data_IF_922160458575
#
_entry.id   IF_922160458575
#
_cell.length_a   1.000
_cell.length_b   1.000
_cell.length_c   1.000
_cell.angle_alpha   90.00
_cell.angle_beta   90.00
_cell.angle_gamma   90.00
#
_symmetry.space_group_name_H-M   'P 1'
#
loop_
_entity.id
_entity.type
_entity.pdbx_description
1 polymer ?
#
# COMPACT_ATOMS: atom_id res chain seq x y z
N UNK A 1 -8.00 46.04 -30.73
CA UNK A 1 -7.49 45.32 -29.85
C UNK A 1 -6.60 45.09 -28.47
N UNK A 2 -7.56 44.11 -28.11
CA UNK A 2 -7.34 43.65 -26.42
C UNK A 2 -7.15 41.97 -26.66
N UNK A 3 -6.23 42.22 -25.63
CA UNK A 3 -5.10 41.29 -25.59
C UNK A 3 -6.24 40.07 -24.26
N UNK A 4 -6.17 38.82 -24.72
CA UNK A 4 -6.70 38.29 -23.82
C UNK A 4 -6.01 37.49 -22.83
N UNK A 5 -6.14 37.98 -21.34
CA UNK A 5 -5.05 37.36 -20.43
C UNK A 5 -5.09 35.84 -20.12
N UNK A 6 -3.58 35.07 -19.79
CA UNK A 6 -3.20 34.22 -19.56
C UNK A 6 -3.73 33.47 -18.24
N UNK A 7 -4.78 32.79 -18.54
CA UNK A 7 -4.91 32.58 -16.99
C UNK A 7 -4.41 31.09 -17.09
N UNK A 8 -3.35 31.01 -15.44
CA UNK A 8 -2.19 30.57 -15.64
C UNK A 8 -3.34 28.83 -14.70
N UNK A 9 -3.30 27.79 -15.61
CA UNK A 9 -3.66 26.44 -15.00
C UNK A 9 -2.65 25.91 -14.71
N UNK A 10 -2.48 26.04 -13.31
CA UNK A 10 -1.85 25.38 -12.71
C UNK A 10 -2.18 23.88 -12.51
N UNK A 11 -1.44 22.98 -13.15
CA UNK A 11 -1.47 21.69 -13.30
C UNK A 11 -1.24 21.18 -12.14
N UNK A 12 -2.27 20.26 -11.63
CA UNK A 12 -1.92 19.95 -10.37
C UNK A 12 -1.68 18.61 -10.43
N UNK A 13 -0.73 17.86 -9.90
CA UNK A 13 0.19 16.42 -10.14
C UNK A 13 -1.03 15.59 -10.19
N UNK A 14 -0.76 14.58 -10.38
CA UNK A 14 -1.60 12.91 -11.12
C UNK A 14 -1.35 12.26 -9.33
N UNK A 15 -0.53 12.53 -8.64
CA UNK A 15 -0.58 11.98 -7.87
C UNK A 15 -1.16 12.91 -5.69
N UNK A 16 -1.38 14.10 -6.45
CA UNK A 16 -2.61 14.82 -5.87
C UNK A 16 -3.99 13.78 -6.19
N UNK A 17 -3.80 13.43 -7.62
CA UNK A 17 -5.18 13.13 -8.33
C UNK A 17 -5.40 11.59 -7.18
N UNK A 18 -4.31 11.06 -7.11
CA UNK A 18 -4.24 9.58 -6.32
C UNK A 18 -4.59 10.01 -4.98
N UNK A 19 -4.66 11.06 -4.42
CA UNK A 19 -5.11 11.26 -2.88
C UNK A 19 -6.23 11.63 -3.65
N UNK A 20 -7.04 11.90 -4.33
CA UNK A 20 -7.90 13.10 -4.44
C UNK A 20 -9.39 12.06 -4.64
N UNK A 21 -9.43 10.40 -4.72
CA UNK A 21 -10.46 9.44 -4.99
C UNK A 21 -10.72 8.87 -3.49
N UNK A 22 -10.49 9.60 -2.32
CA UNK A 22 -10.10 8.77 -1.09
C UNK A 22 -10.89 9.87 -0.17
N UNK A 23 -11.63 9.55 0.94
CA UNK A 23 -11.26 10.09 2.12
C UNK A 23 -10.08 10.19 3.08
N UNK A 24 -9.66 10.54 3.80
CA UNK A 24 -8.23 10.34 4.51
C UNK A 24 -8.90 10.99 6.17
N UNK A 25 -8.88 9.97 7.17
CA UNK A 25 -9.86 10.48 8.19
C UNK A 25 -8.65 10.79 9.51
N UNK A 26 -8.45 11.55 10.09
CA UNK A 26 -6.96 12.21 10.46
C UNK A 26 -7.42 12.50 11.97
N UNK A 27 -6.71 11.62 13.04
CA UNK A 27 -6.91 12.25 14.65
C UNK A 27 -5.83 12.86 14.93
N UNK A 28 -6.01 14.30 15.31
CA UNK A 28 -4.49 15.16 15.86
C UNK A 28 -5.35 16.11 16.93
N UNK A 29 -5.29 15.72 17.72
CA UNK A 29 -5.71 16.67 19.24
C UNK A 29 -4.94 17.92 19.35
N UNK A 30 -3.82 18.39 18.88
CA UNK A 30 -3.01 19.81 18.76
C UNK A 30 -3.15 20.77 17.41
N UNK A 31 -3.55 21.92 17.61
CA UNK A 31 -4.45 22.60 16.76
C UNK A 31 -3.19 22.76 15.46
N UNK A 32 -2.13 22.86 16.08
CA UNK A 32 -0.29 23.43 15.26
C UNK A 32 -0.19 22.57 14.56
N UNK A 33 -0.50 21.37 14.77
CA UNK A 33 0.09 19.98 14.15
C UNK A 33 -1.16 19.82 13.02
N UNK A 34 -2.26 19.84 13.54
CA UNK A 34 -3.09 19.74 12.57
C UNK A 34 -3.39 20.41 11.36
N UNK A 35 -3.02 21.29 11.17
CA UNK A 35 -2.53 22.98 10.53
C UNK A 35 -1.42 22.54 9.57
N UNK A 36 -0.71 22.50 10.24
CA UNK A 36 0.99 21.16 9.83
C UNK A 36 0.73 19.75 8.79
N UNK A 37 -0.30 19.29 8.77
CA UNK A 37 -0.51 18.54 8.43
C UNK A 37 -1.71 18.28 7.29
N UNK A 38 -2.68 18.98 7.08
CA UNK A 38 -3.45 19.86 6.58
C UNK A 38 -2.80 20.49 5.66
N UNK A 39 -1.76 21.43 5.40
CA UNK A 39 -1.30 21.89 4.32
C UNK A 39 0.07 20.72 3.69
N UNK A 40 0.15 20.12 4.53
CA UNK A 40 1.15 19.09 3.75
C UNK A 40 0.45 17.82 2.70
N UNK A 41 -0.88 17.88 3.55
CA UNK A 41 -2.00 16.92 2.82
C UNK A 41 -2.87 17.50 1.38
N UNK A 42 -2.84 19.32 1.56
CA UNK A 42 -3.45 20.08 0.52
C UNK A 42 -3.43 19.64 -1.24
N UNK A 43 -2.84 18.52 -1.68
CA UNK A 43 -3.08 18.23 -2.40
C UNK A 43 -3.87 17.01 -2.91
N UNK A 44 -5.05 17.60 -2.92
CA UNK A 44 -5.95 16.47 -3.09
C UNK A 44 -6.87 15.48 -2.51
N UNK A 45 -6.33 14.88 -1.30
CA UNK A 45 -7.50 14.04 -0.66
C UNK A 45 -8.84 14.84 0.34
N UNK A 46 -9.77 14.24 0.51
CA UNK A 46 -10.67 14.59 1.14
C UNK A 46 -10.23 14.67 3.00
N UNK A 47 -10.16 15.28 3.30
CA UNK A 47 -9.67 15.58 5.06
C UNK A 47 -10.69 15.03 6.06
N UNK A 48 -11.36 14.35 6.57
CA UNK A 48 -12.41 14.50 7.70
C UNK A 48 -11.29 14.30 9.01
N UNK A 49 -10.79 15.59 9.60
CA UNK A 49 -10.31 15.72 10.54
C UNK A 49 -11.07 15.81 11.65
N UNK A 50 -10.49 14.93 13.07
CA UNK A 50 -10.84 15.00 14.52
C UNK A 50 -9.91 15.40 15.37
N UNK A 51 -10.65 15.94 16.50
CA UNK A 51 -9.69 16.66 18.20
C UNK A 51 -9.94 15.56 18.75
N UNK A 52 -10.69 14.67 18.73
CA UNK A 52 -11.08 13.33 19.42
C UNK A 52 -11.33 12.02 18.92
N UNK A 53 -10.76 10.84 19.73
CA UNK A 53 -11.84 9.45 19.28
C UNK A 53 -12.10 9.23 18.40
N UNK A 54 -13.45 9.26 19.26
CA UNK A 54 -15.17 8.61 18.75
C UNK A 54 -15.14 9.37 17.16
N UNK A 55 -15.37 10.51 16.72
CA UNK A 55 -15.38 10.93 15.57
C UNK A 55 -14.30 10.41 14.61
N UNK A 56 -13.33 10.62 15.08
CA UNK A 56 -12.05 10.12 14.21
C UNK A 56 -12.25 8.56 14.00
N UNK A 57 -12.71 7.73 14.44
CA UNK A 57 -12.97 6.09 14.58
C UNK A 57 -14.36 5.85 13.73
N UNK A 58 -15.31 7.17 13.47
CA UNK A 58 -15.98 7.07 12.38
C UNK A 58 -15.57 6.87 11.39
N UNK A 59 -14.95 7.99 11.32
CA UNK A 59 -14.14 8.38 9.56
C UNK A 59 -13.17 7.39 9.24
N UNK A 60 -12.28 6.28 9.95
CA UNK A 60 -11.91 5.79 9.99
C UNK A 60 -12.37 4.73 9.26
N UNK A 61 -13.52 3.94 9.29
CA UNK A 61 -14.23 3.00 9.19
C UNK A 61 -14.44 3.05 7.02
N UNK A 62 -14.80 4.19 6.88
CA UNK A 62 -14.74 4.85 5.67
C UNK A 62 -14.21 5.63 4.83
N UNK A 63 -12.99 5.61 5.56
CA UNK A 63 -11.32 6.22 5.07
C UNK A 63 -10.37 5.21 3.82
N UNK A 64 -9.90 6.14 2.88
CA UNK A 64 -8.83 5.14 2.77
C UNK A 64 -7.67 5.17 3.07
N UNK A 65 -7.37 6.10 4.12
CA UNK A 65 -6.18 5.71 4.91
C UNK A 65 -6.28 6.65 6.09
N UNK A 66 -5.96 5.90 7.42
CA UNK A 66 -6.43 6.56 8.80
C UNK A 66 -4.52 7.40 9.05
N UNK A 67 -4.89 8.38 9.60
CA UNK A 67 -3.96 9.20 10.09
C UNK A 67 -4.35 9.23 11.62
N UNK A 68 -2.89 8.49 12.29
CA UNK A 68 -3.11 8.93 13.99
C UNK A 68 -2.14 9.96 14.45
N UNK A 69 -2.08 11.28 15.14
CA UNK A 69 -1.13 12.14 15.12
C UNK A 69 -0.78 11.97 16.99
N UNK A 70 0.01 11.09 16.90
CA UNK A 70 0.33 10.87 18.30
C UNK A 70 1.31 11.34 19.28
N UNK A 71 1.90 12.50 19.50
CA UNK A 71 2.92 12.80 19.79
C UNK A 71 4.01 11.96 20.65
N UNK A 72 3.34 11.56 21.65
CA UNK A 72 3.15 10.87 22.83
C UNK A 72 2.02 9.48 22.84
N UNK A 73 2.92 8.64 22.30
CA UNK A 73 1.80 7.28 22.76
C UNK A 73 2.09 6.62 23.96
N UNK A 74 2.98 7.49 24.63
CA UNK A 74 3.19 6.65 26.29
C UNK A 74 1.65 6.63 26.92
N UNK A 75 0.92 7.46 26.57
CA UNK A 75 -0.72 8.00 26.83
C UNK A 75 -1.25 6.58 26.82
N UNK A 76 -1.85 5.53 28.33
CA UNK A 76 -2.79 4.69 27.60
C UNK A 76 -3.66 4.51 26.98
N UNK A 77 -4.42 5.41 27.67
CA UNK A 77 -5.08 5.87 27.20
C UNK A 77 -5.47 5.81 25.38
N UNK A 78 -4.63 6.71 24.83
CA UNK A 78 -4.37 6.38 23.54
C UNK A 78 -3.93 5.38 22.80
N UNK A 79 -2.55 4.70 23.53
CA UNK A 79 -2.66 3.38 23.20
C UNK A 79 -3.86 2.21 22.77
N UNK A 80 -4.20 2.22 23.82
CA UNK A 80 -5.83 1.10 24.09
C UNK A 80 -6.71 1.64 23.16
N UNK A 81 -6.99 2.62 23.07
CA UNK A 81 -7.75 3.51 21.69
C UNK A 81 -7.55 2.99 20.44
N UNK A 82 -6.09 2.76 20.09
CA UNK A 82 -4.80 2.17 19.02
C UNK A 82 -5.14 1.15 18.48
N UNK A 83 -5.19 0.64 19.95
CA UNK A 83 -5.24 -1.26 19.57
C UNK A 83 -7.20 -1.66 19.32
N UNK A 84 -7.73 -0.92 19.72
CA UNK A 84 -9.07 -1.49 20.19
C UNK A 84 -9.15 -1.08 18.38
N UNK A 85 -8.86 0.34 18.15
CA UNK A 85 -9.28 0.60 16.44
C UNK A 85 -8.78 -0.55 15.38
N UNK A 86 -7.59 -1.29 15.62
CA UNK A 86 -6.78 -2.22 15.15
C UNK A 86 -7.33 -3.66 15.30
N UNK A 87 -7.81 -3.83 16.58
CA UNK A 87 -8.98 -4.81 16.44
C UNK A 87 -10.08 -5.22 15.49
N UNK A 88 -10.30 -3.89 15.56
CA UNK A 88 -11.98 -3.66 14.29
C UNK A 88 -12.01 -3.41 13.14
N UNK A 89 -10.61 -2.88 12.64
CA UNK A 89 -10.33 -2.15 11.51
C UNK A 89 -9.14 -2.80 11.37
N UNK A 90 -8.61 -4.28 11.09
CA UNK A 90 -7.61 -4.97 11.05
C UNK A 90 -6.87 -4.87 9.67
N UNK A 91 -7.33 -4.49 8.46
CA UNK A 91 -7.09 -3.99 6.94
C UNK A 91 -7.39 -2.54 6.82
N UNK A 92 -7.94 -2.08 7.65
CA UNK A 92 -7.66 -0.38 7.47
C UNK A 92 -6.50 0.23 7.31
N UNK A 93 -5.42 1.17 6.44
CA UNK A 93 -4.33 1.50 6.34
C UNK A 93 -4.17 2.77 7.54
N UNK A 94 -3.39 2.46 8.19
CA UNK A 94 -3.14 3.58 9.36
C UNK A 94 -1.55 3.61 9.55
N UNK A 95 -1.10 4.95 9.51
CA UNK A 95 0.18 6.00 9.88
C UNK A 95 -0.46 6.65 11.08
N UNK A 96 0.86 6.02 11.42
CA UNK A 96 1.20 7.38 13.09
C UNK A 96 1.64 8.07 13.02
N UNK A 97 1.88 9.13 13.53
CA UNK A 97 2.68 10.54 13.37
C UNK A 97 3.00 10.69 14.74
N UNK A 98 3.87 10.74 15.03
CA UNK A 98 4.83 10.48 16.42
C UNK A 98 5.75 11.07 16.54
N UNK A 99 6.55 11.93 17.72
CA UNK A 99 7.90 12.14 18.16
C UNK A 99 8.32 10.99 17.99
N UNK A 100 10.12 11.77 17.41
CA UNK A 100 11.43 10.61 17.49
C UNK A 100 11.73 10.27 18.70
N UNK A 101 11.35 9.12 19.21
CA UNK A 101 11.58 8.48 20.52
C UNK A 101 11.54 7.08 20.50
N UNK A 102 12.37 6.40 20.85
CA UNK A 102 12.87 4.89 20.91
C UNK A 102 11.58 4.10 21.46
N UNK A 103 11.47 4.94 22.63
CA UNK A 103 9.88 4.18 23.74
C UNK A 103 8.75 4.31 22.47
N UNK A 104 8.68 5.47 22.21
CA UNK A 104 7.48 5.51 20.87
C UNK A 104 7.52 4.80 20.07
N UNK A 105 8.94 4.58 19.30
CA UNK A 105 9.02 2.99 18.62
C UNK A 105 8.85 1.71 19.13
N UNK A 106 9.27 1.68 19.94
CA UNK A 106 9.07 0.20 20.86
C UNK A 106 7.12 -0.07 20.94
N UNK A 107 6.69 1.24 21.67
CA UNK A 107 5.20 0.82 21.95
C UNK A 107 4.13 0.56 20.37
N UNK A 108 4.96 1.27 19.57
CA UNK A 108 4.36 0.90 17.59
C UNK A 108 4.63 -0.20 17.35
N UNK A 109 5.54 -0.27 17.28
CA UNK A 109 5.86 -1.67 17.24
C UNK A 109 5.23 -3.12 17.16
N UNK A 110 4.53 -3.23 18.57
CA UNK A 110 3.81 -4.23 18.88
C UNK A 110 2.34 -4.17 18.47
N UNK A 111 2.29 -2.93 17.76
CA UNK A 111 0.77 -2.30 17.12
C UNK A 111 1.08 -2.68 15.48
N UNK A 112 0.22 -3.41 14.89
CA UNK A 112 0.01 -3.24 13.61
C UNK A 112 -0.67 -1.92 12.91
N UNK A 113 0.75 -1.23 12.89
CA UNK A 113 0.68 -0.13 12.00
C UNK A 113 1.07 0.05 10.80
N UNK A 114 0.93 0.74 9.89
CA UNK A 114 1.80 -0.06 8.46
C UNK A 114 2.88 0.92 8.18
N UNK A 115 2.70 2.12 8.71
CA UNK A 115 3.77 3.40 8.96
C UNK A 115 3.98 4.14 10.07
N UNK A 116 4.95 4.73 10.58
CA UNK A 116 5.21 5.54 11.17
C UNK A 116 5.78 6.93 10.43
N UNK A 117 5.69 7.83 10.77
CA UNK A 117 6.60 9.41 10.60
C UNK A 117 6.45 10.46 11.53
N UNK A 118 7.82 10.76 11.59
CA UNK A 118 8.04 11.71 12.89
C UNK A 118 7.27 12.98 12.81
N UNK A 119 7.35 13.75 13.55
CA UNK A 119 6.73 15.45 13.26
C UNK A 119 7.50 16.02 12.73
N UNK A 120 8.99 15.91 12.37
CA UNK A 120 9.69 16.94 12.05
C UNK A 120 10.14 16.83 10.78
N UNK A 121 9.25 15.49 10.16
CA UNK A 121 9.38 15.01 8.56
C UNK A 121 8.34 14.97 8.12
N UNK A 122 7.06 15.22 8.78
CA UNK A 122 5.53 15.39 8.42
C UNK A 122 5.47 15.78 7.38
N UNK A 123 5.74 16.93 6.86
CA UNK A 123 5.65 17.34 5.86
C UNK A 123 5.85 17.28 4.76
N UNK A 124 7.01 16.39 4.44
CA UNK A 124 8.09 15.77 3.42
C UNK A 124 7.33 14.13 3.06
N UNK A 125 6.93 13.41 4.70
CA UNK A 125 6.91 11.91 4.37
C UNK A 125 5.39 11.29 4.11
N UNK A 126 4.50 12.37 4.87
CA UNK A 126 3.73 12.11 4.65
C UNK A 126 2.89 11.26 3.78
N UNK A 127 2.71 11.87 2.76
CA UNK A 127 2.14 11.27 1.32
C UNK A 127 2.91 10.30 1.15
N UNK A 128 4.20 10.41 0.99
CA UNK A 128 4.60 8.65 0.84
C UNK A 128 4.06 7.68 2.29
N UNK A 129 3.75 7.83 3.41
CA UNK A 129 3.43 7.48 4.03
C UNK A 129 2.22 6.78 4.03
N UNK A 130 0.89 7.58 3.49
CA UNK A 130 -0.20 7.47 3.14
C UNK A 130 -0.26 6.47 2.04
N UNK A 131 0.80 6.47 0.92
CA UNK A 131 0.50 5.81 -0.03
C UNK A 131 0.92 4.39 -0.08
N UNK A 132 2.22 3.92 1.01
CA UNK A 132 2.61 2.91 1.50
C UNK A 132 2.16 2.07 2.28
N UNK A 133 1.05 3.18 3.15
CA UNK A 133 0.23 2.29 4.48
C UNK A 133 -0.70 1.81 3.21
N UNK A 134 -1.79 2.18 2.20
CA UNK A 134 -2.30 1.51 1.83
C UNK A 134 -1.80 0.39 0.62
N UNK A 135 -0.78 0.66 0.20
CA UNK A 135 -0.62 -0.31 -0.74
C UNK A 135 -0.30 -2.01 0.40
N UNK A 136 0.58 -1.51 1.44
CA UNK A 136 1.02 -2.78 2.80
C UNK A 136 -1.04 -3.73 3.07
N UNK A 137 -1.22 -2.77 3.47
CA UNK A 137 -3.06 -2.75 3.47
C UNK A 137 -3.75 -4.16 2.62
N UNK A 138 -3.84 -3.34 1.28
CA UNK A 138 -4.28 -3.83 0.38
C UNK A 138 -3.42 -5.52 -0.15
N UNK A 139 -2.57 -5.49 0.47
CA UNK A 139 -1.71 -6.93 -0.17
C UNK A 139 -1.94 -7.58 0.83
N UNK A 140 -2.16 -7.27 2.64
CA UNK A 140 -3.00 -8.02 3.68
C UNK A 140 -4.55 -8.58 3.42
N UNK A 141 -5.02 -7.76 2.86
CA UNK A 141 -6.65 -7.92 2.34
C UNK A 141 -6.76 -9.31 1.17
N UNK A 142 -5.20 -8.80 -0.11
CA UNK A 142 -5.17 -9.91 -0.78
C UNK A 142 -4.99 -10.87 -0.02
N UNK A 143 -3.96 -10.90 0.78
CA UNK A 143 -3.48 -12.30 1.40
C UNK A 143 -4.66 -13.26 2.46
N UNK A 144 -5.34 -12.49 2.81
CA UNK A 144 -6.52 -12.80 3.27
C UNK A 144 -7.65 -13.66 2.52
N UNK A 145 -8.14 -12.61 1.25
CA UNK A 145 -8.70 -13.08 0.59
C UNK A 145 -8.90 -14.88 -0.39
N UNK A 146 -7.07 -15.00 -0.68
CA UNK A 146 -6.73 -16.14 -0.88
C UNK A 146 -6.63 -17.23 0.19
N UNK A 147 -6.30 -16.82 1.44
CA UNK A 147 -6.33 -17.53 2.36
C UNK A 147 -7.73 -18.56 1.94
N UNK A 148 -9.05 -18.16 2.18
CA UNK A 148 -10.59 -18.02 1.98
C UNK A 148 -10.89 -18.53 0.56
N UNK A 149 -9.87 -19.34 -0.23
CA UNK A 149 -9.95 -19.22 -1.71
C UNK A 149 -10.06 -20.62 -1.59
N UNK A 150 -10.79 -21.33 -1.06
CA UNK A 150 -10.93 -22.59 -0.76
C UNK A 150 -11.27 -23.56 -2.06
N UNK A 151 -11.11 -23.40 -3.49
CA UNK A 151 -10.50 -24.26 -4.91
C UNK A 151 -9.71 -24.21 -4.98
N UNK A 152 -8.82 -23.48 -4.19
CA UNK A 152 -6.72 -23.18 -4.40
C UNK A 152 -6.09 -24.42 -3.73
N UNK A 153 -5.58 -25.36 -3.83
CA UNK A 153 -4.83 -26.00 -3.19
C UNK A 153 -4.32 -25.37 -1.54
N UNK A 154 -4.32 -26.12 -0.50
CA UNK A 154 -3.53 -25.56 1.17
C UNK A 154 -2.31 -24.97 0.81
N UNK A 155 -1.48 -25.84 0.06
CA UNK A 155 -0.09 -25.02 -0.12
C UNK A 155 -0.18 -23.97 -0.69
N UNK A 156 -0.60 -23.60 -1.98
CA UNK A 156 -0.89 -22.73 -2.67
C UNK A 156 -1.50 -21.67 -2.42
N UNK A 157 -2.66 -22.03 -1.58
CA UNK A 157 -3.00 -20.57 -0.86
C UNK A 157 -1.53 -20.12 0.22
N UNK A 158 -1.38 -20.88 1.00
CA UNK A 158 -0.02 -20.85 1.79
C UNK A 158 0.94 -19.30 0.95
N UNK A 159 1.45 -20.21 -0.27
CA UNK A 159 2.32 -19.67 -0.59
C UNK A 159 2.15 -18.44 -1.07
N UNK A 160 0.91 -18.42 -1.72
CA UNK A 160 1.03 -17.08 -2.03
C UNK A 160 0.41 -16.13 -1.06
N UNK A 161 -0.62 -16.32 0.04
CA UNK A 161 -0.55 -15.32 1.19
C UNK A 161 0.92 -14.94 1.90
N UNK A 162 1.68 -15.68 1.67
CA UNK A 162 3.01 -15.79 2.18
C UNK A 162 3.66 -14.43 1.10
N UNK A 163 3.50 -14.54 -0.19
CA UNK A 163 4.36 -13.69 -1.09
C UNK A 163 3.09 -11.90 -1.03
N UNK A 164 2.20 -12.54 -0.44
CA UNK A 164 1.32 -10.83 -0.65
C UNK A 164 2.02 -10.42 0.78
N UNK A 165 1.99 -11.49 2.09
CA UNK A 165 2.60 -10.65 3.56
C UNK A 165 4.13 -10.69 3.30
N UNK A 166 4.76 -10.77 2.98
CA UNK A 166 6.18 -10.70 3.58
C UNK A 166 6.44 -9.05 2.63
N UNK A 167 7.03 -8.79 3.95
CA UNK A 167 7.93 -7.13 3.93
C UNK A 167 8.84 -7.03 2.64
N UNK A 168 9.70 -7.70 2.57
CA UNK A 168 10.73 -8.08 1.21
C UNK A 168 10.16 -8.29 0.30
N UNK A 169 9.68 -8.55 -1.10
CA UNK A 169 8.87 -9.01 -2.18
C UNK A 169 9.87 -10.32 -2.38
N UNK A 170 9.31 -11.20 -2.84
CA UNK A 170 9.72 -12.82 -2.72
C UNK A 170 10.11 -12.53 -4.61
N UNK A 171 11.17 -12.70 -5.31
CA UNK A 171 11.89 -12.38 -6.03
C UNK A 171 11.56 -13.13 -7.26
N UNK A 172 11.98 -14.84 -7.14
CA UNK A 172 11.80 -15.96 -7.91
C UNK A 172 10.80 -16.85 -7.36
N UNK A 173 10.20 -17.61 -8.09
CA UNK A 173 9.68 -19.20 -7.34
C UNK A 173 10.68 -19.54 -7.04
N UNK A 174 11.95 -19.84 -6.85
CA UNK A 174 12.88 -20.61 -6.00
C UNK A 174 12.59 -20.00 -4.88
N UNK A 175 12.60 -18.83 -4.76
CA UNK A 175 12.75 -18.41 -3.02
C UNK A 175 11.04 -18.82 -2.81
N UNK A 176 9.98 -18.52 -3.50
CA UNK A 176 8.68 -18.93 -2.94
C UNK A 176 8.85 -20.20 -2.66
N UNK A 177 9.28 -21.49 -3.53
CA UNK A 177 9.24 -23.03 -2.94
C UNK A 177 10.20 -22.96 -1.92
N UNK A 178 11.29 -22.02 -1.43
CA UNK A 178 12.21 -22.10 -0.47
C UNK A 178 11.36 -21.60 0.77
N UNK A 179 10.62 -20.83 0.34
CA UNK A 179 9.83 -20.36 1.88
C UNK A 179 8.75 -21.68 2.12
N UNK A 180 8.44 -22.04 1.78
CA UNK A 180 7.12 -23.40 1.81
C UNK A 180 7.82 -24.53 2.06
N UNK A 181 9.13 -24.84 1.89
CA UNK A 181 10.15 -25.87 2.28
C UNK A 181 9.72 -27.03 1.25
N UNK A 182 9.29 -26.12 -0.10
CA UNK A 182 9.76 -26.87 -1.06
C UNK A 182 10.42 -26.83 -2.54
N UNK A 183 10.20 -27.77 -3.49
CA UNK A 183 11.45 -27.47 -4.68
C UNK A 183 10.63 -26.66 -5.57
N UNK A 184 11.19 -25.91 -6.52
CA UNK A 184 10.35 -25.52 -7.82
C UNK A 184 9.02 -26.27 -8.38
N UNK A 185 9.50 -27.48 -8.49
CA UNK A 185 8.78 -28.43 -9.43
C UNK A 185 7.67 -28.97 -8.59
N UNK A 186 7.58 -28.92 -7.44
CA UNK A 186 6.65 -29.23 -6.22
C UNK A 186 5.61 -27.94 -6.52
N UNK A 187 6.24 -26.59 -6.28
CA UNK A 187 5.70 -25.34 -6.46
C UNK A 187 4.77 -25.25 -7.61
N UNK A 188 4.94 -25.84 -8.84
CA UNK A 188 5.00 -25.07 -10.27
C UNK A 188 3.48 -26.42 -10.07
N UNK A 189 3.61 -27.93 -9.54
CA UNK A 189 2.45 -29.14 -9.24
C UNK A 189 1.56 -28.47 -8.27
N UNK A 190 1.31 -27.89 -7.67
CA UNK A 190 0.39 -27.10 -6.48
C UNK A 190 -0.53 -25.45 -7.75
N UNK A 191 0.25 -25.08 -8.11
CA UNK A 191 0.07 -24.72 -9.43
C UNK A 191 -1.18 -24.81 -10.28
N UNK A 192 -0.56 -25.48 -10.87
CA UNK A 192 -1.47 -26.37 -12.07
C UNK A 192 -2.77 -27.06 -11.64
N UNK A 193 -2.48 -27.54 -10.53
CA UNK A 193 -3.11 -28.06 -9.97
C UNK A 193 -4.61 -27.47 -9.39
N UNK A 194 -4.07 -26.29 -8.70
CA UNK A 194 -5.21 -25.19 -8.75
C UNK A 194 -5.71 -24.57 -9.88
N UNK A 195 -4.66 -24.07 -10.93
CA UNK A 195 -5.24 -23.20 -11.54
C UNK A 195 -5.66 -23.41 -12.76
N UNK A 196 -5.41 -25.00 -13.33
CA UNK A 196 -5.08 -25.78 -14.60
C UNK A 196 -3.46 -25.89 -15.29
N UNK A 197 -3.73 -26.79 -15.63
CA UNK A 197 -1.88 -26.70 -16.76
C UNK A 197 -2.15 -25.77 -16.99
N UNK A 198 -3.29 -25.47 -18.42
CA UNK A 198 -3.02 -24.38 -19.57
C UNK A 198 -3.54 -22.78 -18.92
N UNK A 199 -3.57 -23.10 -17.77
CA UNK A 199 -3.66 -21.54 -17.36
C UNK A 199 -2.89 -20.31 -17.34
N UNK A 200 -2.55 -19.25 -17.93
CA UNK A 200 -2.06 -17.95 -18.81
C UNK A 200 -1.36 -17.53 -17.51
N UNK A 201 -1.69 -16.94 -16.13
CA UNK A 201 -0.78 -17.13 -15.08
C UNK A 201 -0.34 -17.77 -14.42
N UNK A 202 1.11 -17.68 -14.78
CA UNK A 202 2.30 -18.57 -14.55
C UNK A 202 2.98 -18.29 -12.99
N UNK A 203 3.51 -18.80 -11.88
CA UNK A 203 4.07 -18.22 -10.54
C UNK A 203 4.91 -17.19 -10.75
N UNK A 204 5.66 -17.30 -12.43
CA UNK A 204 6.69 -15.87 -12.36
C UNK A 204 5.96 -14.76 -12.78
N UNK A 205 4.83 -14.92 -13.33
CA UNK A 205 4.07 -13.67 -13.82
C UNK A 205 3.29 -13.05 -12.64
N UNK A 206 2.75 -13.95 -11.57
CA UNK A 206 2.55 -13.47 -10.27
C UNK A 206 3.22 -12.61 -9.44
N UNK A 207 4.37 -13.02 -9.14
CA UNK A 207 5.26 -12.22 -8.64
C UNK A 207 6.01 -11.37 -9.42
N UNK A 208 6.10 -11.03 -10.76
CA UNK A 208 6.50 -9.91 -11.53
C UNK A 208 4.97 -8.95 -10.99
N UNK A 209 3.83 -9.53 -11.55
CA UNK A 209 2.85 -8.58 -11.32
C UNK A 209 2.79 -7.57 -9.82
N UNK A 210 2.89 -8.98 -9.19
CA UNK A 210 2.90 -8.29 -7.37
C UNK A 210 4.17 -7.32 -6.97
N UNK A 211 5.46 -7.60 -7.33
CA UNK A 211 6.36 -6.48 -7.74
C UNK A 211 6.21 -5.29 -7.93
N UNK A 212 5.64 -5.14 -9.66
CA UNK A 212 4.92 -4.22 -9.69
C UNK A 212 4.09 -3.24 -9.46
N UNK A 213 3.07 -3.59 -8.60
CA UNK A 213 2.20 -3.60 -7.90
C UNK A 213 2.61 -3.04 -6.53
N UNK A 214 3.54 -3.66 -5.67
CA UNK A 214 4.04 -2.64 -4.75
C UNK A 214 5.24 -1.83 -5.05
N UNK A 215 5.93 -1.53 -5.87
CA UNK A 215 6.53 -0.67 -6.75
C UNK A 215 5.47 0.72 -6.99
N UNK A 216 4.62 0.01 -7.82
CA UNK A 216 3.52 1.35 -7.94
C UNK A 216 2.77 1.79 -6.26
N UNK A 217 2.67 1.04 -5.55
CA UNK A 217 2.06 2.06 -4.10
C UNK A 217 3.52 2.49 -3.57
N UNK A 218 4.73 2.22 -3.21
CA UNK A 218 5.98 3.01 -2.95
C UNK A 218 5.89 3.93 -3.42
N UNK A 219 5.32 4.31 -4.79
CA UNK A 219 5.80 5.98 -5.87
C UNK A 219 5.31 6.61 -5.33
N UNK A 220 5.89 7.75 -4.26
CA UNK A 220 5.40 9.06 -3.96
C UNK A 220 5.88 10.07 -4.85
N UNK A 221 5.37 11.22 -4.96
CA UNK A 221 5.77 12.33 -5.77
C UNK A 221 6.79 12.67 -5.77
N UNK A 222 8.10 13.26 -6.12
CA UNK A 222 9.35 13.88 -6.25
C UNK A 222 10.41 12.39 -5.87
N UNK A 223 9.85 11.51 -5.21
CA UNK A 223 10.55 10.47 -5.07
C UNK A 223 11.25 9.45 -6.38
N UNK A 224 12.54 9.60 -6.79
CA UNK A 224 13.33 8.70 -7.40
C UNK A 224 12.90 7.52 -7.76
N UNK A 225 12.73 6.92 -8.78
CA UNK A 225 12.87 5.36 -9.32
C UNK A 225 14.16 4.49 -8.72
N UNK A 226 15.10 4.90 -8.77
CA UNK A 226 16.34 4.16 -8.30
C UNK A 226 16.05 3.76 -6.30
N UNK A 227 15.43 4.64 -5.60
CA UNK A 227 15.14 4.68 -4.56
C UNK A 227 13.84 3.70 -4.27
N UNK A 228 13.32 3.44 -4.87
CA UNK A 228 12.13 2.37 -4.94
C UNK A 228 12.42 1.48 -5.00
N UNK A 229 12.79 1.03 -6.07
CA UNK A 229 13.59 -0.36 -6.29
C UNK A 229 14.73 -1.18 -5.09
N UNK A 230 15.38 0.31 -4.77
CA UNK A 230 16.34 -0.18 -3.57
C UNK A 230 15.38 -0.78 -2.56
N UNK A 231 14.78 0.10 -2.40
CA UNK A 231 13.50 -0.07 -1.27
C UNK A 231 13.35 -2.07 -1.38
N UNK A 232 12.98 -2.33 -2.72
CA UNK A 232 11.99 -3.35 -3.30
C UNK A 232 13.29 -4.80 -3.57
N UNK A 233 14.48 -4.40 -3.42
CA UNK A 233 15.91 -5.20 -3.30
C UNK A 233 16.21 -5.56 -4.76
N UNK A 234 15.55 -4.86 -6.15
CA UNK A 234 15.71 -5.22 -7.15
C UNK A 234 16.14 -3.62 -7.75
N UNK A 235 16.93 -4.32 -9.24
CA UNK A 235 17.75 -2.82 -9.88
C UNK A 235 16.33 -2.11 -10.89
N UNK A 236 16.16 -0.60 -10.72
CA UNK A 236 15.30 0.03 -11.11
C UNK A 236 14.53 -0.29 -12.72
N UNK A 237 16.29 -0.64 -13.86
CA UNK A 237 15.40 -1.72 -15.47
C UNK A 237 14.55 -2.64 -15.41
N UNK A 238 14.47 -3.26 -13.82
CA UNK A 238 13.31 -4.64 -13.77
C UNK A 238 12.07 -3.79 -13.87
N UNK A 239 11.93 -3.20 -12.86
CA UNK A 239 10.49 -2.01 -12.50
C UNK A 239 10.30 -1.59 -13.79
N UNK A 240 10.85 -1.20 -14.67
CA UNK A 240 10.84 0.20 -15.77
C UNK A 240 10.14 -1.54 -16.58
N UNK A 241 11.10 -2.65 -16.85
CA UNK A 241 10.91 -3.83 -17.86
C UNK A 241 9.31 -4.24 -17.47
N UNK A 242 9.22 -4.19 -16.04
CA UNK A 242 8.29 -4.68 -15.64
C UNK A 242 6.73 -4.17 -15.96
N UNK A 243 6.93 -2.48 -15.53
CA UNK A 243 5.99 -1.57 -16.12
C UNK A 243 5.54 -1.62 -17.60
N UNK A 244 6.40 -1.71 -18.40
CA UNK A 244 6.33 -1.64 -20.15
C UNK A 244 5.81 -3.18 -20.21
N UNK A 245 6.51 -3.96 -20.31
CA UNK A 245 6.07 -5.51 -20.50
C UNK A 245 4.40 -5.90 -19.94
N UNK A 246 4.07 -5.70 -18.67
CA UNK A 246 2.83 -6.17 -18.09
C UNK A 246 1.64 -5.03 -18.12
N UNK A 247 1.93 -3.77 -18.27
CA UNK A 247 1.31 -2.56 -17.88
C UNK A 247 0.93 -1.58 -19.51
N UNK A 248 2.02 -1.89 -20.42
CA UNK A 248 2.53 -0.97 -21.40
C UNK A 248 3.01 0.48 -21.30
N UNK A 249 2.94 1.01 -19.82
CA UNK A 249 3.98 1.92 -19.16
C UNK A 249 5.22 2.17 -19.54
N UNK A 250 5.79 3.42 -19.15
CA UNK A 250 6.72 3.71 -18.70
C UNK A 250 6.80 3.98 -17.11
N UNK A 251 7.56 4.15 -16.79
CA UNK A 251 8.06 4.60 -15.32
C UNK A 251 7.36 5.82 -14.93
N UNK A 252 7.93 6.88 -16.02
CA UNK A 252 7.37 8.09 -16.04
C UNK A 252 5.64 8.00 -16.05
N UNK A 253 4.99 7.34 -16.68
CA UNK A 253 3.70 7.07 -16.86
C UNK A 253 2.87 6.75 -15.31
N UNK A 254 3.67 5.69 -15.03
CA UNK A 254 3.16 4.96 -13.85
C UNK A 254 3.07 6.43 -12.86
N UNK A 255 4.60 7.06 -12.37
CA UNK A 255 4.44 8.41 -11.75
C UNK A 255 3.49 9.72 -11.91
N UNK A 256 3.07 9.61 -12.96
CA UNK A 256 1.89 10.36 -13.89
C UNK A 256 1.19 10.23 -13.47
N UNK A 257 0.77 9.18 -12.25
CA UNK A 257 -0.90 8.69 -12.31
C UNK A 257 -1.47 7.14 -12.77
N UNK A 258 -0.60 6.50 -12.99
CA UNK A 258 -0.45 4.89 -13.98
C UNK A 258 -0.92 4.20 -12.85
N UNK A 259 -0.84 4.04 -11.47
CA UNK A 259 -0.93 3.40 -10.55
C UNK A 259 -2.27 2.59 -10.53
N UNK A 260 -3.52 3.57 -10.70
CA UNK A 260 -4.46 2.56 -10.34
C UNK A 260 -5.24 1.64 -11.76
N UNK A 261 -4.04 2.65 -13.04
CA UNK A 261 -4.70 1.06 -14.05
C UNK A 261 -3.07 -0.11 -13.65
N UNK A 262 -2.54 -0.12 -13.32
CA UNK A 262 -1.63 -0.81 -12.75
C UNK A 262 -2.50 -2.26 -11.57
N UNK A 263 -2.94 -0.90 -10.36
CA UNK A 263 -3.97 -1.76 -9.68
C UNK A 263 -5.39 -2.76 -10.18
N UNK A 264 -5.61 -2.10 -11.40
CA UNK A 264 -6.77 -2.47 -12.12
C UNK A 264 -5.99 -3.98 -12.71
N UNK A 265 -5.29 -3.27 -13.99
CA UNK A 265 -4.56 -4.85 -14.31
C UNK A 265 -4.27 -5.54 -13.14
N UNK A 266 -3.49 -5.81 -12.16
CA UNK A 266 -3.27 -6.92 -11.39
C UNK A 266 -4.76 -7.51 -10.90
N UNK A 267 -5.89 -6.60 -10.56
CA UNK A 267 -7.31 -7.37 -10.49
C UNK A 267 -7.55 -7.90 -11.06
N UNK A 268 -7.27 -7.90 -12.56
CA UNK A 268 -7.58 -8.68 -13.74
C UNK A 268 -6.97 -9.95 -13.89
N UNK A 269 -5.64 -9.71 -14.06
CA UNK A 269 -4.67 -10.64 -14.57
C UNK A 269 -4.54 -11.74 -13.52
N UNK A 270 -4.72 -11.15 -12.37
CA UNK A 270 -4.16 -11.72 -11.30
C UNK A 270 -4.88 -12.20 -10.15
N UNK A 271 -5.53 -11.43 -9.64
CA UNK A 271 -6.72 -11.67 -8.04
C UNK A 271 -7.78 -12.22 -9.06
N UNK A 272 -8.39 -11.81 -9.81
CA UNK A 272 -10.15 -12.77 -10.45
C UNK A 272 -9.06 -14.23 -10.90
N UNK A 273 -8.13 -14.70 -11.25
CA UNK A 273 -8.03 -15.68 -11.48
C UNK A 273 -8.16 -16.91 -10.56
N UNK A 274 -7.26 -16.23 -9.64
CA UNK A 274 -7.15 -16.77 -7.85
C UNK A 274 -8.17 -17.06 -7.33
N UNK A 275 -9.24 -15.79 -7.48
CA UNK A 275 -10.27 -15.98 -6.62
C UNK A 275 -11.66 -16.44 -6.88
N UNK A 276 -11.58 -16.35 -8.52
CA UNK A 276 -12.81 -17.02 -9.03
C UNK A 276 -12.43 -18.35 -8.92
N UNK A 277 -13.51 -19.00 -8.42
CA UNK A 277 -13.30 -20.89 -8.90
C UNK A 277 -13.62 -20.93 -10.13
N UNK A 278 -13.05 -22.06 -10.85
CA UNK A 278 -13.30 -22.43 -12.19
C UNK A 278 -15.06 -22.92 -12.17
N UNK A 279 -15.86 -22.44 -13.44
CA UNK A 279 -17.12 -23.20 -13.82
C UNK A 279 -16.65 -24.78 -13.93
#
# INVERSE_FOLDING_TARGET
>A
MASPSSALVTTVSPAQQFLSRGTLAVYCAEPSLLERLRSALNGGANVIAADSWKPFERAAAGAVCSIAVLPWPSDPVQLAQLSALRERLPLQPLVVVTEKDAENLRLLKNLAVEEIVWIHELEHEILGAVSRARGSSLLRQMAAAVEKAEHLPPRLRRALSHAFRSEQPVRSVIELAAAMGCDRRTLWRYWREGLGPDHPLLPGHFLDWLLLLRASALKAPGQKWTAVAHQLGVHEHTVARLAKRLAGLSLRDVAAGGQPLVARLFATHVLRPLLTPRP
#
